data_IF_995466243310
#
_entry.id   IF_995466243310
#
_cell.length_a   1.000
_cell.length_b   1.000
_cell.length_c   1.000
_cell.angle_alpha   90.00
_cell.angle_beta   90.00
_cell.angle_gamma   90.00
#
_symmetry.space_group_name_H-M   'P 1'
#
loop_
_entity.id
_entity.type
_entity.pdbx_description
1 polymer ?
#
# COMPACT_ATOMS: atom_id res chain seq x y z
N UNK A 1 -39.21 -0.83 -37.05
CA UNK A 1 -39.65 -0.46 -35.45
C UNK A 1 -39.08 -1.31 -34.20
N UNK A 2 -37.47 -0.42 -34.28
CA UNK A 2 -36.42 -1.19 -33.34
C UNK A 2 -36.94 -1.34 -31.72
N UNK A 3 -37.46 -2.47 -31.55
CA UNK A 3 -38.06 -3.41 -30.08
C UNK A 3 -36.95 -2.89 -29.13
N UNK A 4 -36.27 -1.70 -29.04
CA UNK A 4 -35.68 -1.54 -27.62
C UNK A 4 -36.02 -2.35 -26.48
N UNK A 5 -35.77 -3.74 -26.10
CA UNK A 5 -35.46 -3.95 -24.81
C UNK A 5 -35.31 -3.12 -23.99
N UNK A 6 -35.84 -2.57 -22.81
CA UNK A 6 -35.34 -2.22 -21.70
C UNK A 6 -34.98 -3.01 -20.86
N UNK A 7 -33.70 -2.72 -20.26
CA UNK A 7 -32.81 -3.67 -19.53
C UNK A 7 -33.22 -4.05 -18.69
N UNK A 8 -34.50 -3.39 -17.77
CA UNK A 8 -35.22 -3.76 -16.63
C UNK A 8 -36.32 -4.49 -16.87
N UNK A 9 -36.42 -4.93 -18.32
CA UNK A 9 -37.42 -5.90 -18.69
C UNK A 9 -36.40 -7.51 -18.45
N UNK A 10 -35.52 -7.62 -17.93
CA UNK A 10 -34.55 -8.89 -18.09
C UNK A 10 -35.07 -9.21 -16.69
N UNK A 11 -34.90 -10.61 -16.59
CA UNK A 11 -35.21 -11.17 -15.28
C UNK A 11 -34.09 -11.20 -14.21
N UNK A 12 -34.25 -10.90 -12.68
CA UNK A 12 -33.25 -10.98 -11.74
C UNK A 12 -32.01 -11.55 -12.26
N UNK A 13 -32.54 -12.89 -12.31
CA UNK A 13 -31.26 -13.75 -12.10
C UNK A 13 -29.89 -13.30 -13.07
N UNK A 14 -30.82 -13.02 -14.77
CA UNK A 14 -29.84 -12.59 -15.79
C UNK A 14 -29.12 -11.45 -15.24
N UNK A 15 -29.63 -10.11 -14.79
CA UNK A 15 -29.13 -9.32 -14.20
C UNK A 15 -28.33 -9.34 -13.43
N UNK A 16 -28.31 -10.10 -12.26
CA UNK A 16 -27.42 -10.73 -11.33
C UNK A 16 -26.17 -11.51 -11.68
N UNK A 17 -26.31 -12.08 -13.05
CA UNK A 17 -25.28 -12.98 -13.32
C UNK A 17 -24.42 -11.90 -14.07
N UNK A 18 -24.74 -10.99 -15.06
CA UNK A 18 -24.28 -10.03 -15.56
C UNK A 18 -23.23 -9.30 -14.90
N UNK A 19 -24.08 -8.68 -13.40
CA UNK A 19 -23.27 -8.12 -12.57
C UNK A 19 -22.28 -8.70 -11.83
N UNK A 20 -22.04 -9.99 -11.85
CA UNK A 20 -21.02 -10.37 -11.25
C UNK A 20 -20.07 -10.85 -11.77
N UNK A 21 -20.02 -10.57 -13.14
CA UNK A 21 -18.74 -10.51 -14.01
C UNK A 21 -18.09 -8.97 -13.74
N UNK A 22 -18.85 -8.22 -13.19
CA UNK A 22 -17.95 -6.28 -13.07
C UNK A 22 -17.15 -6.53 -11.60
N UNK A 23 -17.00 -5.15 -10.97
CA UNK A 23 -16.12 -5.21 -10.02
C UNK A 23 -17.34 -5.08 -8.97
N UNK A 24 -17.26 -5.47 -7.33
CA UNK A 24 -17.72 -4.60 -6.57
C UNK A 24 -17.94 -3.33 -6.42
N UNK A 25 -17.38 -2.78 -6.81
CA UNK A 25 -17.80 -1.10 -7.45
C UNK A 25 -19.22 -1.00 -8.31
N UNK A 26 -18.86 -1.48 -9.08
CA UNK A 26 -19.69 -1.42 -10.31
C UNK A 26 -20.56 -2.19 -9.86
N UNK A 27 -21.11 -3.00 -9.01
CA UNK A 27 -21.88 -3.71 -8.53
C UNK A 27 -23.02 -2.88 -7.50
N UNK A 28 -22.11 -2.23 -6.47
CA UNK A 28 -23.13 -0.60 -6.06
C UNK A 28 -23.14 -0.07 -6.61
N UNK A 29 -22.63 0.49 -8.03
CA UNK A 29 -23.24 1.50 -8.66
C UNK A 29 -24.71 1.16 -9.61
N UNK A 30 -24.61 -0.26 -9.79
CA UNK A 30 -25.89 -0.61 -10.20
C UNK A 30 -26.77 -1.19 -9.42
N UNK A 31 -26.65 -1.36 -8.43
CA UNK A 31 -27.78 -1.15 -7.45
C UNK A 31 -28.50 0.80 -7.17
N UNK A 32 -27.88 1.40 -7.55
CA UNK A 32 -28.47 2.81 -7.70
C UNK A 32 -29.55 2.80 -8.70
N UNK A 33 -29.55 1.86 -9.77
CA UNK A 33 -29.92 2.32 -11.05
C UNK A 33 -31.58 2.09 -11.22
N UNK A 34 -32.22 0.80 -10.36
CA UNK A 34 -33.97 0.68 -10.20
C UNK A 34 -33.60 -0.21 -9.16
N UNK A 35 -34.72 -0.49 -8.79
CA UNK A 35 -35.56 -1.57 -7.42
C UNK A 35 -34.73 -3.04 -7.79
N UNK A 36 -34.82 -3.45 -9.13
CA UNK A 36 -34.85 -4.89 -9.71
C UNK A 36 -33.11 -4.81 -9.78
N UNK A 37 -32.50 -4.01 -10.13
CA UNK A 37 -30.57 -3.84 -10.01
C UNK A 37 -30.42 -3.84 -8.64
N UNK A 38 -30.80 -3.47 -7.67
CA UNK A 38 -30.44 -3.22 -6.49
C UNK A 38 -30.59 -4.60 -5.84
N UNK A 39 -32.17 -4.93 -5.73
CA UNK A 39 -32.03 -6.84 -5.40
C UNK A 39 -30.91 -7.84 -5.88
N UNK A 40 -30.74 -7.56 -7.55
CA UNK A 40 -29.60 -8.81 -8.23
C UNK A 40 -28.80 -8.35 -7.05
N UNK A 41 -27.86 -7.02 -7.38
CA UNK A 41 -26.48 -6.79 -6.94
C UNK A 41 -26.78 -7.20 -5.54
N UNK A 42 -27.52 -6.89 -4.86
CA UNK A 42 -27.75 -7.59 -3.17
C UNK A 42 -27.07 -9.30 -3.27
N UNK A 43 -28.27 -9.77 -3.96
CA UNK A 43 -27.77 -11.24 -4.48
C UNK A 43 -26.58 -11.84 -3.48
N UNK A 44 -26.64 -12.96 -3.08
CA UNK A 44 -25.30 -13.44 -2.75
C UNK A 44 -24.45 -14.61 -4.03
N UNK A 45 -24.96 -14.46 -5.15
CA UNK A 45 -24.36 -15.16 -5.98
C UNK A 45 -23.53 -14.62 -7.12
N UNK A 46 -23.64 -13.27 -6.41
CA UNK A 46 -23.12 -11.86 -6.97
C UNK A 46 -21.66 -12.12 -6.28
N UNK A 47 -21.46 -11.49 -4.90
CA UNK A 47 -20.87 -11.29 -3.66
C UNK A 47 -19.81 -12.66 -4.13
N UNK A 48 -20.68 -13.77 -4.08
CA UNK A 48 -19.63 -15.20 -4.40
C UNK A 48 -18.61 -14.93 -5.28
N UNK A 49 -18.75 -14.16 -6.59
CA UNK A 49 -17.83 -14.52 -7.23
C UNK A 49 -17.38 -13.66 -7.47
N UNK A 50 -16.88 -12.35 -6.20
CA UNK A 50 -16.44 -11.13 -6.17
C UNK A 50 -15.48 -11.62 -4.90
N UNK A 51 -15.47 -12.57 -3.65
CA UNK A 51 -14.86 -13.20 -3.01
C UNK A 51 -14.02 -14.21 -3.65
N UNK A 52 -12.33 -14.14 -2.98
CA UNK A 52 -11.56 -15.51 -3.73
C UNK A 52 -12.07 -16.53 -3.51
N UNK A 53 -11.74 -17.64 -4.34
CA UNK A 53 -11.86 -18.19 -4.33
C UNK A 53 -11.19 -19.65 -3.19
N UNK A 54 -10.09 -19.28 -2.78
CA UNK A 54 -9.43 -19.61 -1.87
C UNK A 54 -9.48 -19.19 -0.37
N UNK A 55 -10.46 -18.45 -0.53
CA UNK A 55 -11.18 -17.97 0.61
C UNK A 55 -11.06 -18.40 1.97
N UNK A 56 -11.48 -19.63 1.77
CA UNK A 56 -11.51 -20.23 3.04
C UNK A 56 -10.47 -21.43 3.30
N UNK A 57 -9.47 -21.25 2.89
CA UNK A 57 -8.31 -21.81 3.23
C UNK A 57 -7.55 -20.46 3.89
N UNK A 58 -7.77 -18.85 3.59
CA UNK A 58 -7.58 -17.89 3.90
C UNK A 58 -8.16 -17.68 5.36
N UNK A 59 -9.45 -17.89 6.01
CA UNK A 59 -9.90 -18.39 7.31
C UNK A 59 -9.88 -19.36 7.81
N UNK A 60 -9.37 -20.41 6.83
CA UNK A 60 -8.97 -21.47 8.93
C UNK A 60 -7.23 -21.09 9.11
N UNK A 61 -7.09 -20.10 8.34
CA UNK A 61 -5.35 -19.34 9.22
C UNK A 61 -5.88 -18.09 9.91
N UNK A 62 -7.34 -18.12 9.98
CA UNK A 62 -7.29 -16.56 10.89
C UNK A 62 -7.28 -16.72 12.39
N UNK A 63 -6.89 -16.11 13.16
CA UNK A 63 -6.53 -16.10 14.70
C UNK A 63 -8.27 -16.17 14.81
N UNK A 64 -8.92 -14.99 15.22
CA UNK A 64 -10.32 -15.19 15.68
C UNK A 64 -11.15 -15.45 13.88
N UNK A 65 -12.21 -16.65 14.22
CA UNK A 65 -13.10 -16.54 13.65
C UNK A 65 -14.16 -16.05 12.64
N UNK A 66 -14.39 -16.02 11.68
CA UNK A 66 -15.02 -14.69 10.97
C UNK A 66 -16.25 -15.13 10.25
N UNK A 67 -17.75 -15.16 10.70
CA UNK A 67 -18.81 -15.57 10.63
C UNK A 67 -19.55 -14.47 10.37
N UNK A 68 -20.14 -14.47 9.32
CA UNK A 68 -21.14 -13.46 8.79
C UNK A 68 -22.65 -13.80 8.08
N UNK A 69 -23.65 -13.40 8.41
CA UNK A 69 -24.58 -13.46 7.56
C UNK A 69 -24.97 -13.87 5.83
N UNK A 70 -24.76 -13.16 5.43
CA UNK A 70 -24.42 -13.07 3.89
C UNK A 70 -23.04 -13.14 3.26
N UNK A 71 -22.87 -13.36 2.06
CA UNK A 71 -21.38 -13.35 1.13
C UNK A 71 -21.47 -11.84 1.04
N UNK A 72 -22.24 -10.67 1.08
CA UNK A 72 -21.97 -9.48 0.71
C UNK A 72 -21.31 -9.06 2.07
N UNK A 73 -21.96 -9.10 3.00
CA UNK A 73 -21.48 -9.07 4.49
C UNK A 73 -19.92 -9.23 4.64
N UNK A 74 -19.81 -10.75 4.42
CA UNK A 74 -18.47 -10.92 4.78
C UNK A 74 -17.63 -10.46 3.73
N UNK A 75 -17.76 -9.53 2.56
CA UNK A 75 -17.29 -8.90 1.79
C UNK A 75 -16.83 -7.48 2.17
N UNK A 76 -17.60 -7.04 2.55
CA UNK A 76 -17.63 -5.45 3.67
C UNK A 76 -16.96 -5.75 4.77
N UNK A 77 -17.34 -7.14 5.65
CA UNK A 77 -16.47 -6.83 7.04
C UNK A 77 -14.70 -6.96 6.72
N UNK A 78 -14.41 -8.34 5.47
CA UNK A 78 -13.51 -8.31 5.04
C UNK A 78 -12.90 -6.70 4.45
N UNK A 79 -13.28 -5.93 4.09
CA UNK A 79 -12.34 -4.56 3.88
C UNK A 79 -12.80 -3.60 4.78
N UNK A 80 -13.64 -3.59 5.63
CA UNK A 80 -13.28 -2.86 6.93
C UNK A 80 -12.91 -3.23 7.62
N UNK A 81 -12.12 -4.44 8.35
CA UNK A 81 -11.69 -4.83 9.52
C UNK A 81 -10.66 -5.93 8.52
N UNK A 82 -9.11 -5.58 9.27
CA UNK A 82 -8.30 -6.82 8.67
C UNK A 82 -8.29 -7.60 9.22
N UNK A 83 -8.05 -9.04 9.02
CA UNK A 83 -8.27 -10.59 10.17
C UNK A 83 -6.56 -9.94 10.19
N UNK A 84 -6.27 -10.87 11.27
CA UNK A 84 -4.94 -11.39 11.68
C UNK A 84 -5.33 -12.74 11.42
N UNK A 85 -3.44 -13.68 10.71
CA UNK A 85 -3.35 -14.53 10.18
C UNK A 85 -2.24 -15.29 10.80
N UNK A 86 -2.05 -16.45 10.96
CA UNK A 86 -1.08 -17.24 11.68
C UNK A 86 -0.17 -16.49 12.92
N UNK A 87 -0.92 -16.94 13.58
CA UNK A 87 -0.65 -15.81 14.79
C UNK A 87 -0.06 -14.18 15.15
N UNK A 88 -0.43 -14.03 14.18
CA UNK A 88 -0.58 -12.50 13.75
C UNK A 88 1.03 -12.30 13.16
N UNK A 89 1.34 -13.01 12.21
CA UNK A 89 2.41 -12.68 11.76
C UNK A 89 2.05 -11.88 10.17
N UNK A 90 0.84 -12.31 10.13
CA UNK A 90 0.07 -11.24 9.16
C UNK A 90 -0.83 -10.64 9.06
N UNK A 91 -1.61 -9.98 7.87
CA UNK A 91 -3.06 -9.29 8.44
C UNK A 91 -3.55 -9.60 6.66
N UNK A 92 -4.75 -10.10 6.87
CA UNK A 92 -5.22 -9.75 5.21
C UNK A 92 -6.62 -9.02 5.59
N UNK A 93 -6.98 -8.02 4.36
CA UNK A 93 -8.29 -7.53 3.77
C UNK A 93 -8.78 -7.64 2.46
N UNK A 94 -9.70 -7.08 1.68
CA UNK A 94 -9.97 -7.30 0.92
C UNK A 94 -9.49 -5.75 -0.13
N UNK A 95 -9.44 -5.28 -1.13
CA UNK A 95 -9.59 -4.06 -1.48
C UNK A 95 -10.71 -3.58 -1.70
N UNK A 96 -11.48 -2.40 -1.69
CA UNK A 96 -13.03 -2.42 -1.57
C UNK A 96 -13.51 -2.25 -3.08
N UNK A 97 -12.67 -2.08 -3.84
CA UNK A 97 -13.15 -1.23 -5.65
C UNK A 97 -12.83 -2.96 -6.21
N UNK A 98 -11.86 -3.45 -5.58
CA UNK A 98 -11.58 -4.16 -7.06
C UNK A 98 -11.75 -5.19 -6.55
N UNK A 99 -11.74 -5.84 -4.95
CA UNK A 99 -11.69 -7.18 -4.45
C UNK A 99 -10.30 -8.23 -3.95
N UNK A 100 -9.47 -7.25 -4.81
CA UNK A 100 -8.09 -7.95 -4.85
C UNK A 100 -7.60 -7.98 -3.55
N UNK A 101 -6.74 -9.07 -2.77
CA UNK A 101 -6.37 -9.64 -2.04
C UNK A 101 -5.30 -8.19 -1.45
N UNK A 102 -5.34 -7.55 -0.36
CA UNK A 102 -4.16 -6.84 0.32
C UNK A 102 -3.52 -7.59 1.54
N UNK A 103 -2.18 -8.01 1.65
CA UNK A 103 -1.99 -8.14 2.71
C UNK A 103 -1.06 -7.01 3.40
N UNK A 104 -0.17 -7.39 4.87
CA UNK A 104 0.29 -7.00 5.61
C UNK A 104 0.90 -7.72 6.43
N UNK A 105 2.65 -7.79 6.32
CA UNK A 105 3.23 -8.55 6.88
C UNK A 105 3.61 -7.31 8.76
N UNK A 106 3.37 -8.39 9.39
CA UNK A 106 3.56 -7.74 10.55
C UNK A 106 5.63 -7.41 10.90
N UNK A 107 5.58 -6.44 11.55
CA UNK A 107 7.56 -6.72 12.18
C UNK A 107 7.93 -7.60 12.52
N UNK A 108 7.36 -8.44 12.98
CA UNK A 108 7.79 -9.83 13.88
C UNK A 108 8.32 -10.81 12.56
N UNK A 109 7.50 -10.76 11.79
CA UNK A 109 7.48 -11.42 10.39
C UNK A 109 8.62 -11.21 9.60
N UNK A 110 9.05 -9.79 9.65
CA UNK A 110 10.04 -8.75 8.87
C UNK A 110 11.73 -9.59 9.59
N UNK A 111 12.32 -10.26 8.43
CA UNK A 111 13.95 -9.99 8.44
C UNK A 111 14.47 -8.78 8.88
N UNK A 112 14.66 -8.38 10.25
CA UNK A 112 15.46 -7.24 10.74
C UNK A 112 17.04 -7.57 11.53
N UNK A 113 17.98 -6.81 10.61
CA UNK A 113 19.51 -7.11 11.06
C UNK A 113 19.43 -6.47 12.44
N UNK A 114 19.70 -7.06 13.07
CA UNK A 114 20.04 -7.02 14.88
C UNK A 114 18.61 -6.78 15.58
N UNK A 115 17.64 -7.32 15.32
CA UNK A 115 16.42 -7.20 15.62
C UNK A 115 16.02 -8.03 16.39
N UNK A 116 16.70 -9.22 17.14
CA UNK A 116 17.01 -9.84 18.05
C UNK A 116 17.68 -9.42 19.23
N UNK A 117 18.47 -8.24 18.96
CA UNK A 117 19.83 -7.44 20.12
C UNK A 117 18.80 -6.52 20.44
N UNK A 118 18.55 -7.12 21.97
CA UNK A 118 17.86 -5.73 22.57
C UNK A 118 18.11 -4.23 22.87
N UNK A 119 20.14 -4.40 22.44
CA UNK A 119 20.59 -2.78 22.49
C UNK A 119 20.11 -2.03 21.58
N UNK A 120 19.75 -2.35 19.90
CA UNK A 120 19.90 -2.13 19.06
C UNK A 120 18.00 -2.21 18.73
N UNK A 121 17.57 -2.64 19.06
CA UNK A 121 16.21 -3.08 18.90
C UNK A 121 15.16 -3.49 20.15
N UNK A 122 13.83 -2.66 20.45
CA UNK A 122 13.04 -3.19 21.30
C UNK A 122 11.42 -3.49 20.83
N UNK A 123 10.83 -4.54 21.35
CA UNK A 123 9.82 -5.05 20.48
C UNK A 123 8.77 -4.65 21.92
N UNK A 124 7.83 -3.87 21.69
CA UNK A 124 6.80 -3.48 22.45
C UNK A 124 5.35 -3.26 21.51
N UNK A 125 4.07 -3.47 22.65
CA UNK A 125 2.76 -3.09 22.00
C UNK A 125 2.81 -1.26 22.03
N UNK A 126 1.92 -1.71 21.05
CA UNK A 126 1.46 -0.16 20.41
C UNK A 126 -0.04 0.12 20.37
N UNK A 127 -0.64 1.09 21.04
CA UNK A 127 -2.09 0.97 21.19
C UNK A 127 -2.80 1.12 19.64
N UNK A 128 -1.92 2.06 18.65
CA UNK A 128 -2.42 1.88 17.83
C UNK A 128 -2.34 0.95 16.21
N UNK A 129 -1.11 -0.20 16.74
CA UNK A 129 -1.27 -1.07 16.16
C UNK A 129 -2.37 -2.19 15.98
N UNK A 130 -1.95 -3.22 14.62
CA UNK A 130 -2.85 -3.82 14.55
C UNK A 130 -2.66 -5.59 15.00
N UNK A 131 -1.22 -5.14 14.87
CA UNK A 131 -0.50 -6.43 15.62
C UNK A 131 -0.15 -6.56 17.26
N UNK A 132 0.40 -7.39 17.78
CA UNK A 132 0.88 -7.94 18.96
C UNK A 132 1.71 -6.68 19.46
N UNK A 133 2.58 -6.62 18.82
CA UNK A 133 3.91 -6.00 18.83
C UNK A 133 4.63 -5.59 17.62
N UNK A 134 5.33 -4.28 17.66
CA UNK A 134 5.96 -3.02 16.68
C UNK A 134 7.30 -3.14 17.50
N UNK A 135 8.21 -3.51 16.17
CA UNK A 135 9.81 -3.06 16.13
C UNK A 135 10.36 -1.31 16.50
N UNK A 136 10.62 -1.27 17.26
CA UNK A 136 11.23 0.21 18.02
C UNK A 136 13.07 -0.16 17.78
N UNK A 137 13.48 0.42 16.84
CA UNK A 137 15.03 1.19 16.84
C UNK A 137 15.26 2.25 17.60
N UNK A 138 16.18 1.75 18.34
CA UNK A 138 16.90 2.24 19.49
C UNK A 138 18.11 3.38 19.14
N UNK A 139 19.31 2.24 18.28
CA UNK A 139 20.23 3.00 18.22
C UNK A 139 20.94 2.07 17.12
N UNK A 140 21.28 2.56 15.71
CA UNK A 140 21.75 1.79 15.15
C UNK A 140 22.64 2.53 13.92
N UNK A 141 23.83 1.81 12.88
CA UNK A 141 24.65 2.53 11.92
C UNK A 141 23.70 1.59 10.53
N UNK A 142 23.75 0.56 10.47
CA UNK A 142 23.29 -0.61 9.65
C UNK A 142 21.58 -0.39 9.88
N UNK A 143 20.74 -0.03 8.90
CA UNK A 143 19.68 -0.27 8.94
C UNK A 143 19.08 -1.24 7.70
N UNK A 144 18.86 -2.59 7.80
CA UNK A 144 18.17 -2.89 6.95
C UNK A 144 17.02 -3.98 7.21
N UNK A 145 15.88 -3.88 6.42
CA UNK A 145 14.56 -4.31 6.66
C UNK A 145 14.18 -5.27 5.65
N UNK A 146 13.81 -6.66 5.74
CA UNK A 146 12.98 -7.39 4.31
C UNK A 146 12.19 -7.89 5.07
N UNK A 147 11.24 -7.83 3.75
CA UNK A 147 9.87 -8.79 3.88
C UNK A 147 9.83 -9.35 2.72
N UNK A 148 9.20 -10.67 2.62
CA UNK A 148 8.81 -12.06 1.76
C UNK A 148 7.28 -12.24 1.84
N UNK A 149 7.16 -12.33 0.57
CA UNK A 149 5.72 -13.49 0.58
C UNK A 149 5.32 -14.04 -0.94
N UNK A 150 4.42 -14.81 -0.82
CA UNK A 150 4.47 -16.15 -1.85
C UNK A 150 3.46 -15.20 -2.64
N UNK A 151 4.04 -14.79 -4.15
CA UNK A 151 3.08 -14.36 -4.92
C UNK A 151 1.42 -14.89 -5.08
N UNK A 152 1.75 -16.09 -5.60
CA UNK A 152 0.51 -16.99 -5.16
C UNK A 152 -0.90 -16.70 -4.18
N UNK A 153 -0.27 -15.93 -2.90
CA UNK A 153 -1.27 -15.66 -1.93
C UNK A 153 -1.89 -14.12 -2.70
N UNK A 154 -1.16 -13.02 -3.54
CA UNK A 154 -1.63 -12.46 -4.18
C UNK A 154 -3.22 -12.44 -5.04
N UNK A 155 -3.73 -11.87 -5.42
CA UNK A 155 -4.67 -11.91 -7.06
C UNK A 155 -4.01 -11.32 -7.71
N UNK A 156 -4.02 -12.64 -9.18
CA UNK A 156 -2.80 -12.46 -10.42
C UNK A 156 -3.72 -11.33 -10.95
N UNK A 157 -3.21 -11.33 -12.37
CA UNK A 157 -3.70 -9.91 -13.49
C UNK A 157 -3.49 -8.48 -12.15
N UNK A 158 -2.56 -8.32 -11.20
CA UNK A 158 -2.90 -7.13 -10.65
C UNK A 158 -1.90 -6.37 -10.25
N UNK A 159 -1.55 -4.71 -10.87
CA UNK A 159 -0.43 -4.42 -10.12
C UNK A 159 -0.34 -3.73 -8.45
N UNK A 160 0.74 -4.70 -7.71
CA UNK A 160 0.41 -4.26 -6.52
C UNK A 160 2.10 -3.16 -6.19
N UNK A 161 1.46 -2.45 -5.25
CA UNK A 161 2.97 -2.05 -4.42
C UNK A 161 2.86 -2.26 -3.13
N UNK A 162 4.21 -2.16 -2.86
CA UNK A 162 4.66 -2.45 -1.35
C UNK A 162 4.95 -1.11 -0.32
N UNK A 163 4.27 -0.93 0.89
CA UNK A 163 4.03 0.01 1.68
C UNK A 163 5.15 0.02 3.29
N UNK A 164 5.64 0.50 3.69
CA UNK A 164 6.23 0.77 4.78
C UNK A 164 5.21 1.51 5.64
N UNK A 165 5.21 0.61 6.54
CA UNK A 165 4.08 1.28 7.58
C UNK A 165 4.79 1.33 8.93
N UNK A 166 5.12 2.87 9.39
CA UNK A 166 5.64 3.17 10.51
C UNK A 166 5.57 4.14 11.01
N UNK A 167 6.59 4.75 12.42
CA UNK A 167 5.87 5.81 12.94
C UNK A 167 7.46 6.81 13.13
N UNK A 168 8.18 7.69 13.68
CA UNK A 168 8.81 7.98 14.50
C UNK A 168 8.64 8.80 16.12
N UNK A 169 9.52 8.07 16.60
CA UNK A 169 9.91 9.49 17.63
C UNK A 169 10.23 10.53 18.41
N UNK A 170 9.61 10.89 18.88
CA UNK A 170 9.58 12.69 18.81
C UNK A 170 11.41 12.54 18.80
N UNK A 171 12.32 11.98 19.47
CA UNK A 171 13.60 12.09 19.75
C UNK A 171 14.50 11.40 18.63
N UNK A 172 13.27 11.32 17.39
CA UNK A 172 14.22 10.37 16.44
C UNK A 172 15.32 11.08 16.06
N UNK A 173 15.93 10.51 15.18
CA UNK A 173 17.56 10.79 14.84
C UNK A 173 18.22 10.01 12.99
N UNK A 174 18.81 10.54 12.59
CA UNK A 174 19.81 10.32 11.69
C UNK A 174 18.99 9.56 10.38
N UNK A 175 17.71 9.69 10.09
CA UNK A 175 16.65 9.37 9.51
C UNK A 175 16.31 10.11 8.30
N UNK A 176 16.72 11.35 8.10
CA UNK A 176 16.60 12.48 7.42
C UNK A 176 18.03 12.11 6.25
N UNK A 177 18.73 11.63 6.58
CA UNK A 177 20.30 11.49 5.52
C UNK A 177 20.67 10.59 6.18
N UNK A 178 21.84 9.60 5.92
CA UNK A 178 21.39 9.55 4.50
C UNK A 178 20.07 8.79 3.99
N UNK A 179 19.55 9.32 2.59
CA UNK A 179 18.43 8.49 2.51
C UNK A 179 18.13 6.85 2.24
N UNK A 180 17.72 6.42 3.18
CA UNK A 180 17.36 4.78 2.60
C UNK A 180 17.22 4.55 1.30
N UNK A 181 17.61 3.44 0.59
CA UNK A 181 17.44 2.59 -0.17
C UNK A 181 16.09 1.52 -0.07
N UNK A 182 15.31 1.99 -0.88
CA UNK A 182 13.69 0.55 -0.88
C UNK A 182 13.83 -0.29 -2.54
N UNK A 183 13.98 -1.76 -2.43
CA UNK A 183 13.61 -2.48 -3.97
C UNK A 183 12.38 -3.38 -3.08
N UNK A 184 11.85 -3.36 -4.19
CA UNK A 184 11.22 -4.59 -4.98
C UNK A 184 11.11 -5.61 -5.63
N UNK A 185 11.55 -6.57 -5.94
CA UNK A 185 12.04 -7.79 -6.70
C UNK A 185 10.77 -9.15 -6.20
N UNK A 186 10.15 -8.94 -7.89
CA UNK A 186 9.41 -10.16 -8.39
C UNK A 186 10.21 -11.15 -9.78
N UNK A 187 10.47 -12.56 -9.92
CA UNK A 187 11.49 -12.58 -10.87
C UNK A 187 12.23 -11.79 -11.58
N UNK A 188 11.89 -11.26 -12.71
CA UNK A 188 12.91 -10.31 -13.42
C UNK A 188 12.83 -8.82 -12.72
N UNK A 189 11.52 -8.53 -12.54
CA UNK A 189 10.83 -7.21 -12.20
C UNK A 189 11.61 -6.56 -11.19
N UNK A 190 12.48 -5.50 -11.07
CA UNK A 190 12.94 -4.99 -10.20
C UNK A 190 12.13 -3.50 -9.72
N UNK A 191 12.15 -2.62 -8.68
CA UNK A 191 11.62 -1.20 -8.74
C UNK A 191 12.66 -1.13 -7.51
N UNK A 192 13.07 -0.05 -7.94
CA UNK A 192 13.91 0.51 -6.67
C UNK A 192 13.47 2.02 -6.69
N UNK A 193 13.91 2.82 -5.28
CA UNK A 193 13.65 4.07 -4.54
C UNK A 193 14.29 4.69 -3.33
N UNK A 194 14.23 6.18 -3.45
CA UNK A 194 14.97 6.76 -2.59
C UNK A 194 14.06 6.96 -1.97
N UNK A 195 14.22 7.04 -0.56
CA UNK A 195 13.28 7.26 0.82
C UNK A 195 13.84 7.92 1.53
N UNK A 196 13.48 8.86 2.25
CA UNK A 196 13.49 9.66 3.54
C UNK A 196 12.34 9.69 4.36
N UNK A 197 12.93 8.54 5.52
CA UNK A 197 11.98 8.25 6.75
C UNK A 197 11.62 9.34 7.89
N UNK A 198 10.98 10.36 7.21
CA UNK A 198 11.03 11.80 8.31
C UNK A 198 9.37 12.24 8.19
N UNK A 199 9.03 13.24 9.32
CA UNK A 199 7.70 13.48 9.25
C UNK A 199 7.15 14.04 8.09
N UNK A 200 6.18 14.06 7.41
CA UNK A 200 5.61 14.56 6.62
C UNK A 200 5.24 16.38 7.02
N UNK A 201 6.27 17.23 6.22
CA UNK A 201 5.83 18.82 6.07
C UNK A 201 4.20 19.09 6.67
N UNK A 202 3.84 19.40 7.40
CA UNK A 202 2.35 20.06 7.41
C UNK A 202 1.74 21.01 6.34
N UNK A 203 0.76 20.88 5.29
CA UNK A 203 0.60 22.29 4.36
C UNK A 203 1.38 21.54 3.34
N UNK A 204 2.10 21.18 2.81
CA UNK A 204 2.39 20.72 1.43
C UNK A 204 1.45 19.65 0.75
N UNK A 205 0.55 20.46 -0.29
CA UNK A 205 -0.26 19.88 -1.00
C UNK A 205 0.19 17.77 -1.76
N UNK A 206 -0.59 17.08 -1.79
CA UNK A 206 -0.15 15.93 -1.74
C UNK A 206 0.53 16.21 -3.49
N UNK A 207 1.07 16.17 -4.04
CA UNK A 207 1.97 15.87 -5.57
C UNK A 207 0.92 14.87 -5.56
N UNK A 208 -0.24 14.79 -6.56
CA UNK A 208 -0.90 13.74 -7.49
C UNK A 208 -0.05 14.06 -8.74
N UNK A 209 0.58 13.32 -8.89
CA UNK A 209 0.96 12.81 -10.50
C UNK A 209 0.46 12.70 -11.65
N UNK A 210 -0.62 13.92 -11.45
CA UNK A 210 -1.23 13.33 -13.17
C UNK A 210 -0.07 14.00 -14.12
N UNK A 211 0.30 12.65 -14.85
CA UNK A 211 1.19 13.32 -16.05
C UNK A 211 0.20 13.77 -17.20
N UNK A 212 0.58 15.34 -17.71
CA UNK A 212 0.11 16.03 -18.49
C UNK A 212 0.98 16.25 -19.06
N UNK A 213 1.47 15.56 -20.56
CA UNK A 213 2.46 15.61 -21.63
C UNK A 213 2.03 17.39 -22.28
N UNK A 214 2.45 18.10 -21.85
CA UNK A 214 2.49 19.73 -22.49
C UNK A 214 3.93 20.06 -22.78
N UNK A 215 4.39 19.36 -23.64
CA UNK A 215 6.05 20.18 -24.89
C UNK A 215 4.90 21.34 -25.45
N UNK A 216 6.31 22.40 -25.90
CA UNK A 216 6.30 23.62 -26.69
C UNK A 216 5.33 24.32 -25.88
N UNK A 217 6.27 25.62 -25.46
CA UNK A 217 6.94 26.41 -26.35
C UNK A 217 7.78 28.22 -25.37
N UNK A 218 9.31 27.56 -26.36
CA UNK A 218 10.21 28.72 -26.21
C UNK A 218 9.54 29.89 -26.37
N UNK A 219 10.75 31.06 -25.84
CA UNK A 219 11.32 32.37 -26.19
C UNK A 219 10.58 33.73 -26.30
N UNK A 220 10.90 34.33 -25.48
CA UNK A 220 11.82 35.85 -26.04
C UNK A 220 11.95 36.80 -23.99
N UNK A 221 13.11 36.98 -24.16
CA UNK A 221 14.07 37.96 -24.11
C UNK A 221 14.70 39.29 -24.01
N UNK A 222 15.73 39.16 -23.28
CA UNK A 222 16.90 39.88 -23.50
C UNK A 222 16.95 41.12 -22.39
N UNK A 223 17.84 41.08 -21.27
CA UNK A 223 18.70 42.18 -20.78
C UNK A 223 18.01 43.20 -19.69
N UNK A 224 18.42 42.84 -18.29
CA UNK A 224 19.12 44.24 -17.79
C UNK A 224 20.26 43.19 -16.00
N UNK A 225 21.31 44.21 -15.85
CA UNK A 225 22.70 43.59 -15.29
C UNK A 225 22.92 45.11 -14.39
N UNK A 226 23.57 44.95 -13.26
CA UNK A 226 22.98 44.57 -11.53
C UNK A 226 23.05 45.79 -10.38
N UNK A 227 22.57 46.08 -9.89
CA UNK A 227 22.97 46.64 -8.39
C UNK A 227 23.05 46.17 -7.03
N UNK A 228 23.67 46.27 -6.34
CA UNK A 228 24.40 45.31 -5.31
C UNK A 228 24.23 45.10 -3.79
N UNK A 229 24.53 43.47 -3.31
CA UNK A 229 24.75 43.68 -1.74
C UNK A 229 23.60 43.59 -0.97
N UNK A 230 23.46 43.18 0.07
CA UNK A 230 23.88 41.74 0.28
C UNK A 230 22.45 40.98 1.08
N UNK A 231 22.30 40.14 1.03
CA UNK A 231 21.56 38.74 1.76
C UNK A 231 21.44 37.88 0.96
N UNK A 232 22.88 36.71 1.47
CA UNK A 232 22.88 35.72 0.83
C UNK A 232 22.04 34.43 1.53
N UNK A 233 20.83 34.28 1.13
CA UNK A 233 19.45 32.94 1.06
C UNK A 233 20.36 31.92 0.96
N UNK A 234 21.24 30.48 1.26
CA UNK A 234 21.76 29.85 0.51
C UNK A 234 20.11 29.13 0.14
N UNK A 235 19.81 29.16 -1.14
CA UNK A 235 18.87 28.47 -1.92
C UNK A 235 20.12 27.40 -2.53
N UNK A 236 19.95 26.31 -1.42
CA UNK A 236 20.75 24.59 -2.19
C UNK A 236 20.00 24.46 -3.62
N UNK A 237 20.99 24.79 -4.58
CA UNK A 237 20.48 24.68 -6.01
C UNK A 237 20.51 22.79 -5.98
N UNK A 238 19.42 22.42 -5.88
CA UNK A 238 19.12 20.97 -6.15
C UNK A 238 19.81 19.85 -7.24
N UNK A 239 20.87 19.40 -7.09
CA UNK A 239 21.19 18.87 -8.19
C UNK A 239 20.16 17.64 -8.75
N UNK A 240 19.84 17.89 -9.68
CA UNK A 240 18.80 16.89 -10.52
C UNK A 240 19.51 15.70 -10.61
N UNK A 241 19.18 14.74 -9.66
CA UNK A 241 19.87 13.51 -9.54
C UNK A 241 18.51 12.52 -10.14
N UNK A 242 18.17 11.89 -10.82
CA UNK A 242 16.62 11.34 -11.62
C UNK A 242 15.83 10.44 -10.82
N UNK A 243 16.54 10.53 -9.11
CA UNK A 243 15.51 9.93 -8.46
C UNK A 243 14.12 10.29 -7.69
N UNK A 244 13.45 9.91 -8.09
CA UNK A 244 11.98 10.37 -7.89
C UNK A 244 12.01 9.99 -6.02
N UNK A 245 13.04 11.22 -5.10
CA UNK A 245 12.40 10.96 -3.44
C UNK A 245 11.14 10.85 -3.34
N UNK A 246 11.07 9.58 -2.93
CA UNK A 246 9.98 9.20 -2.33
C UNK A 246 9.71 9.79 -0.90
N UNK A 247 8.60 10.93 -0.21
CA UNK A 247 8.02 11.07 1.16
C UNK A 247 7.23 10.26 1.20
N UNK A 248 7.24 9.96 3.21
CA UNK A 248 6.36 9.30 3.33
C UNK A 248 4.69 9.87 3.43
N UNK A 249 3.72 9.28 4.07
CA UNK A 249 2.49 10.12 3.63
C UNK A 249 1.97 10.03 4.92
N UNK A 250 0.85 10.75 5.78
CA UNK A 250 0.03 10.19 7.02
C UNK A 250 -1.04 9.54 6.14
N UNK A 251 -1.76 8.55 7.83
CA UNK A 251 -2.80 7.66 7.45
C UNK A 251 -3.61 7.86 8.73
N UNK A 252 -4.81 7.61 8.01
CA UNK A 252 -5.93 8.15 9.24
C UNK A 252 -6.33 7.89 10.63
N UNK A 253 -4.98 6.32 10.15
CA UNK A 253 -5.17 5.39 11.79
C UNK A 253 -3.70 6.25 12.43
N UNK A 254 -2.76 7.12 12.29
CA UNK A 254 -2.02 7.81 12.90
C UNK A 254 -0.71 7.27 12.25
N UNK A 255 -0.93 6.29 11.79
CA UNK A 255 0.70 6.01 10.89
C UNK A 255 1.21 6.94 9.79
N UNK A 256 2.41 6.62 9.16
CA UNK A 256 2.91 6.80 8.41
C UNK A 256 2.98 5.71 7.23
N UNK A 257 2.86 5.92 5.90
CA UNK A 257 3.27 4.85 4.97
C UNK A 257 4.25 5.70 3.64
N UNK A 258 5.12 4.93 3.19
CA UNK A 258 6.18 5.24 2.15
C UNK A 258 6.12 3.98 1.11
N UNK A 259 5.67 4.38 -0.38
CA UNK A 259 5.99 3.37 -1.16
C UNK A 259 7.21 2.88 -1.39
N UNK A 260 7.59 1.64 -1.22
CA UNK A 260 8.83 0.95 -1.03
C UNK A 260 8.89 0.43 -2.68
N UNK A 261 7.92 0.20 -3.38
CA UNK A 261 8.09 -0.43 -4.62
C UNK A 261 6.83 -0.80 -5.18
N UNK A 262 6.98 -1.22 -6.63
CA UNK A 262 5.52 -1.60 -7.47
C UNK A 262 6.13 -3.09 -7.97
N UNK A 263 4.90 -3.87 -8.11
CA UNK A 263 5.23 -4.79 -9.22
C UNK A 263 4.24 -5.36 -9.78
N UNK A 264 3.82 -6.30 -11.16
CA UNK A 264 2.96 -6.78 -11.44
C UNK A 264 2.88 -8.75 -10.72
N UNK A 265 2.18 -8.94 -10.51
CA UNK A 265 1.44 -9.86 -10.01
C UNK A 265 1.01 -11.20 -11.30
N UNK A 266 1.68 -12.06 -12.56
CA UNK A 266 0.89 -12.37 -13.45
C UNK A 266 0.09 -13.10 -13.42
N UNK A 267 -0.50 -14.31 -13.92
CA UNK A 267 -1.49 -15.71 -13.58
C UNK A 267 -0.37 -16.91 -13.76
N UNK A 268 -0.74 -17.69 -13.03
CA UNK A 268 0.09 -18.48 -13.06
C UNK A 268 1.34 -18.56 -12.43
N UNK A 269 2.34 -17.32 -12.04
CA UNK A 269 3.59 -17.44 -11.77
C UNK A 269 3.27 -18.13 -10.67
N UNK A 270 4.50 -19.03 -10.36
CA UNK A 270 4.96 -19.06 -8.99
C UNK A 270 6.24 -18.11 -8.11
N UNK A 271 6.01 -17.35 -7.81
CA UNK A 271 7.46 -16.56 -7.24
C UNK A 271 7.21 -16.00 -6.17
N UNK A 272 8.36 -15.87 -5.55
CA UNK A 272 8.58 -14.81 -4.35
C UNK A 272 8.85 -13.36 -4.34
N UNK A 273 7.98 -12.56 -4.11
CA UNK A 273 8.05 -11.07 -3.84
C UNK A 273 9.23 -10.77 -2.95
N UNK A 274 10.20 -10.43 -2.78
CA UNK A 274 11.13 -9.91 -1.91
C UNK A 274 11.09 -8.11 -2.03
N UNK A 275 10.69 -7.79 -0.60
CA UNK A 275 10.77 -6.38 -0.44
C UNK A 275 12.25 -6.29 0.51
N UNK A 276 12.82 -4.75 0.56
CA UNK A 276 13.65 -4.59 1.27
C UNK A 276 13.55 -2.90 1.67
N UNK A 277 14.20 -2.40 2.61
CA UNK A 277 14.22 -0.91 3.08
C UNK A 277 15.73 -1.01 3.67
N UNK A 278 16.77 -0.60 3.18
CA UNK A 278 18.07 -0.62 3.31
C UNK A 278 18.93 0.82 3.99
N UNK A 279 19.63 1.07 4.49
CA UNK A 279 21.02 2.40 4.52
C UNK A 279 22.35 1.56 5.35
N UNK A 280 23.30 1.17 4.88
CA UNK A 280 24.13 0.33 4.80
C UNK A 280 25.69 0.96 4.86
N UNK A 281 25.63 2.13 4.10
CA UNK A 281 26.81 2.72 3.15
C UNK A 281 27.02 3.81 3.82
N UNK A 282 26.34 5.11 5.14
CA UNK A 282 26.53 5.77 5.40
C UNK A 282 27.68 5.78 6.43
N UNK A 283 26.92 4.84 7.50
CA UNK A 283 27.96 4.57 8.93
C UNK A 283 27.04 5.37 9.80
N UNK A 284 26.05 6.18 9.36
CA UNK A 284 25.68 7.49 9.91
C UNK A 284 24.39 6.42 10.99
N UNK A 285 24.60 6.68 12.27
CA UNK A 285 24.08 6.12 13.60
C UNK A 285 22.41 7.00 13.56
N UNK A 286 21.12 6.04 13.61
CA UNK A 286 20.15 6.33 13.57
C UNK A 286 19.34 5.85 14.81
N UNK A 287 17.83 6.25 14.97
CA UNK A 287 17.12 5.77 16.08
C UNK A 287 15.65 6.51 15.93
N UNK A 288 14.69 5.94 16.56
CA UNK A 288 13.42 6.13 16.53
C UNK A 288 12.56 5.92 15.59
N UNK A 289 12.56 5.05 14.92
CA UNK A 289 12.19 4.58 13.93
C UNK A 289 11.11 3.26 14.40
N UNK A 290 9.63 3.15 14.02
CA UNK A 290 8.82 2.14 14.99
C UNK A 290 7.89 1.83 13.64
N UNK A 291 8.69 0.47 13.28
CA UNK A 291 8.03 -0.08 12.29
C UNK A 291 6.77 -0.87 12.56
N UNK A 292 5.71 -0.85 11.97
CA UNK A 292 4.25 -1.91 11.95
C UNK A 292 4.68 -3.18 11.44
N UNK A 293 5.08 -2.76 10.21
CA UNK A 293 5.05 -3.97 8.97
C UNK A 293 5.57 -3.31 7.49
N UNK A 294 5.19 -4.59 6.82
CA UNK A 294 5.04 -3.72 5.09
C UNK A 294 3.63 -4.31 5.06
N UNK A 295 2.87 -3.61 4.46
CA UNK A 295 1.56 -3.59 3.75
C UNK A 295 1.84 -3.58 2.07
N UNK A 296 1.37 -4.83 1.58
CA UNK A 296 1.06 -5.21 0.12
C UNK A 296 -0.39 -4.83 -0.24
N UNK A 297 -0.37 -3.94 -1.39
CA UNK A 297 -2.13 -3.47 -1.38
C UNK A 297 -2.19 -3.53 -3.11
N UNK A 298 -2.98 -3.59 -3.58
CA UNK A 298 -3.46 -2.96 -5.43
C UNK A 298 -2.98 -1.53 -5.39
N UNK A 299 -2.21 -1.04 -6.33
CA UNK A 299 -2.24 -0.05 -6.49
C UNK A 299 -2.88 0.99 -7.53
N UNK A 300 -3.56 0.13 -8.44
CA UNK A 300 -4.92 0.60 -9.05
C UNK A 300 -5.78 0.27 -9.18
N UNK A 301 -7.07 0.62 -8.59
CA UNK A 301 -7.81 -0.27 -7.94
C UNK A 301 -9.26 1.21 -8.09
#
# INVERSE_FOLDING_TARGET
MEGSVAMSALPEGCIAQAISLTTPRDACRSAAVSAVFRSAAASDCVWKRFLPSDLPSILSRAVDPVECPSKRDLYFRLCDRPILLDAGAMSFRLDRSSGAKCFMLSAKALSIIWGVTPQYWTWAPHPNSRFPQVAKLLNVCWLEIRGKIKSKLLSPNTTYAAYLIFKVDENYNGLSYPPQEAMVILGSQVSERTLRLVRPRMGAPARRNTRIFRSFLNWRGVLAVPQSQDEAEEEEEEEDTSGVEVSPRSRDDGWMEVELGEFYNAEGEDGEVEMSLMEVRGGHWKRGLIVEGIEIKPKYA
#
